data_IF_429072264901
#
_entry.id   IF_429072264901
#
_cell.length_a   1.000
_cell.length_b   1.000
_cell.length_c   1.000
_cell.angle_alpha   90.00
_cell.angle_beta   90.00
_cell.angle_gamma   90.00
#
_symmetry.space_group_name_H-M   'P 1'
#
loop_
_entity.id
_entity.type
_entity.pdbx_description
1 polymer ?
#
# COMPACT_ATOMS: atom_id res chain seq x y z
N UNK A 1 -25.81 -1.36 -4.07
CA UNK A 1 -24.52 -1.21 -4.33
C UNK A 1 -24.26 -0.51 -5.63
N UNK A 2 -24.34 0.92 -5.51
CA UNK A 2 -23.48 1.68 -6.61
C UNK A 2 -22.28 0.89 -7.61
N UNK A 3 -22.92 0.93 -8.66
CA UNK A 3 -21.79 -0.08 -9.82
C UNK A 3 -20.12 1.13 -9.59
N UNK A 4 -19.04 0.41 -9.05
CA UNK A 4 -18.18 1.21 -8.81
C UNK A 4 -17.33 1.58 -10.43
N UNK A 5 -17.64 0.91 -11.24
CA UNK A 5 -17.31 1.70 -12.57
C UNK A 5 -18.10 3.15 -12.80
N UNK A 6 -19.25 3.18 -12.31
CA UNK A 6 -19.64 4.45 -12.15
C UNK A 6 -19.21 5.47 -11.07
N UNK A 7 -18.28 5.20 -10.26
CA UNK A 7 -17.64 6.17 -9.45
C UNK A 7 -15.79 6.61 -9.52
N UNK A 8 -15.19 5.56 -10.41
CA UNK A 8 -13.87 5.74 -10.36
C UNK A 8 -14.16 5.22 -12.03
N UNK A 9 -14.62 5.14 -12.76
CA UNK A 9 -14.27 4.14 -14.27
C UNK A 9 -13.61 5.87 -15.08
N UNK A 10 -14.05 7.51 -14.63
CA UNK A 10 -13.40 8.13 -14.81
C UNK A 10 -12.20 8.90 -14.23
N UNK A 11 -11.71 8.24 -13.05
CA UNK A 11 -10.20 8.53 -12.61
C UNK A 11 -9.21 7.47 -13.17
N UNK A 12 -8.13 8.54 -13.50
CA UNK A 12 -6.98 8.79 -13.57
C UNK A 12 -6.05 7.97 -12.63
N UNK A 13 -6.28 8.50 -11.50
CA UNK A 13 -5.21 7.77 -10.53
C UNK A 13 -6.10 7.64 -9.38
N UNK A 14 -5.88 6.56 -8.63
CA UNK A 14 -6.93 6.20 -7.25
C UNK A 14 -5.93 6.30 -5.54
N UNK A 15 -5.75 7.20 -4.81
CA UNK A 15 -5.24 7.14 -3.99
C UNK A 15 -6.20 6.20 -2.48
N UNK A 16 -5.87 5.49 -1.85
CA UNK A 16 -6.44 5.39 -0.66
C UNK A 16 -5.80 5.92 0.53
N UNK A 17 -5.92 6.82 1.11
CA UNK A 17 -5.38 7.34 2.25
C UNK A 17 -5.67 6.73 3.51
N UNK A 18 -4.41 7.12 4.30
CA UNK A 18 -4.41 6.73 5.99
C UNK A 18 -5.62 6.28 6.76
N UNK A 19 -5.69 6.15 7.66
CA UNK A 19 -6.90 5.84 8.62
C UNK A 19 -7.00 4.57 9.82
N UNK A 20 -7.98 4.23 10.58
CA UNK A 20 -8.27 3.44 11.74
C UNK A 20 -9.41 3.00 11.64
N UNK A 21 -9.38 1.50 12.10
CA UNK A 21 -10.49 1.03 11.99
C UNK A 21 -11.54 0.41 11.15
N UNK A 22 -12.55 -0.15 11.56
CA UNK A 22 -13.04 -0.59 10.45
C UNK A 22 -14.31 -0.22 9.23
N UNK A 23 -14.68 1.00 9.68
CA UNK A 23 -15.41 1.92 8.96
C UNK A 23 -14.63 2.49 7.83
N UNK A 24 -15.50 1.72 6.51
CA UNK A 24 -15.37 1.59 4.77
C UNK A 24 -14.26 1.01 4.03
N UNK A 25 -13.46 -0.31 5.22
CA UNK A 25 -12.50 -1.04 4.63
C UNK A 25 -12.86 -1.62 3.59
N UNK A 26 -14.15 -2.64 2.79
CA UNK A 26 -14.93 -2.69 2.62
C UNK A 26 -14.28 -2.34 0.91
N UNK A 27 -15.05 -0.89 1.01
CA UNK A 27 -14.89 -0.18 0.18
C UNK A 27 -13.60 -0.12 -0.73
N UNK A 28 -12.50 0.28 0.76
CA UNK A 28 -11.18 0.48 0.28
C UNK A 28 -11.02 -0.45 -0.95
N UNK A 29 -11.18 -1.41 -0.22
CA UNK A 29 -10.72 -2.99 -0.90
C UNK A 29 -11.20 -3.37 -2.28
N UNK A 30 -12.55 -2.86 -1.93
CA UNK A 30 -13.23 -2.81 -3.38
C UNK A 30 -12.46 -1.69 -4.75
N UNK A 31 -11.66 -0.52 -4.45
CA UNK A 31 -11.15 0.65 -4.76
C UNK A 31 -9.65 -0.19 -5.53
N UNK A 32 -9.07 -0.73 -4.47
CA UNK A 32 -7.56 -1.39 -4.87
C UNK A 32 -8.05 -2.45 -5.75
N UNK A 33 -9.29 -3.26 -5.71
CA UNK A 33 -9.10 -4.62 -6.74
C UNK A 33 -9.32 -3.95 -7.89
N UNK A 34 -10.45 -2.21 -8.11
CA UNK A 34 -10.83 -1.65 -9.05
C UNK A 34 -9.45 -1.26 -9.87
N UNK A 35 -8.48 -0.40 -8.75
CA UNK A 35 -6.93 -0.13 -9.71
C UNK A 35 -6.17 -1.11 -10.02
N UNK A 36 -6.11 -2.39 -9.71
CA UNK A 36 -5.62 -3.47 -9.73
C UNK A 36 -5.91 -3.81 -11.07
N UNK A 37 -7.30 -4.53 -10.87
CA UNK A 37 -8.07 -5.44 -12.25
C UNK A 37 -7.72 -4.25 -13.97
N UNK A 38 -8.05 -2.81 -13.67
CA UNK A 38 -8.21 -1.91 -14.64
C UNK A 38 -6.93 -1.34 -15.00
N UNK A 39 -6.15 -1.51 -14.44
CA UNK A 39 -4.41 -0.77 -14.45
C UNK A 39 -4.40 0.44 -14.23
N UNK A 40 -5.40 1.22 -13.67
CA UNK A 40 -4.94 2.37 -12.94
C UNK A 40 -4.54 2.55 -11.74
N UNK A 41 -3.40 3.74 -12.52
CA UNK A 41 -2.60 4.26 -11.04
C UNK A 41 -2.77 4.34 -10.04
N UNK A 42 -2.43 3.31 -8.79
CA UNK A 42 -2.97 3.47 -7.13
C UNK A 42 -1.46 3.43 -6.15
N UNK A 43 -2.35 4.18 -5.42
CA UNK A 43 -1.21 4.87 -4.26
C UNK A 43 -2.09 4.64 -3.09
N UNK A 44 -1.58 3.17 -2.25
CA UNK A 44 -1.57 2.99 -0.71
C UNK A 44 -0.62 3.63 0.20
N UNK A 45 -1.51 4.64 1.30
CA UNK A 45 -0.59 4.94 2.15
C UNK A 45 -0.99 4.50 3.88
N UNK A 46 -0.15 3.98 4.44
CA UNK A 46 -0.62 3.14 5.77
C UNK A 46 -2.04 2.11 5.71
N UNK A 47 -2.68 2.27 6.50
CA UNK A 47 -4.12 1.47 6.24
C UNK A 47 -4.64 1.56 4.62
N UNK A 48 -4.12 2.21 3.54
CA UNK A 48 -4.15 2.27 2.46
C UNK A 48 -3.33 1.26 1.78
N UNK A 49 -1.97 0.51 2.19
CA UNK A 49 -0.97 -0.26 1.67
C UNK A 49 -1.66 -1.55 2.62
N UNK A 50 -2.39 -1.38 3.68
CA UNK A 50 -2.87 -3.09 4.03
C UNK A 50 -4.37 -3.40 3.76
N UNK A 51 -4.82 -2.35 3.20
CA UNK A 51 -5.85 -2.86 2.16
C UNK A 51 -5.71 -3.34 1.41
N UNK A 52 -4.30 -2.76 0.32
CA UNK A 52 -3.99 -3.26 -0.98
C UNK A 52 -3.07 -5.21 -0.92
N UNK A 53 -2.99 -5.31 0.72
CA UNK A 53 -2.29 -6.65 0.92
C UNK A 53 -3.56 -7.60 1.07
N UNK A 54 -4.65 -7.25 1.69
CA UNK A 54 -5.72 -7.99 2.09
C UNK A 54 -6.20 -7.62 0.84
N UNK A 55 -6.61 -7.16 -0.27
CA UNK A 55 -7.20 -7.11 -1.24
C UNK A 55 -6.32 -8.44 -2.43
N UNK A 56 -4.81 -8.18 -2.41
CA UNK A 56 -4.25 -9.09 -3.40
C UNK A 56 -4.33 -11.03 -2.43
N UNK A 57 -4.55 -10.71 -1.04
CA UNK A 57 -4.81 -12.30 -0.55
C UNK A 57 -5.90 -12.80 -0.96
N UNK A 58 -7.11 -11.75 -1.22
CA UNK A 58 -8.28 -12.55 -1.04
C UNK A 58 -8.56 -13.24 -2.66
N UNK A 59 -8.27 -12.24 -3.71
CA UNK A 59 -8.31 -12.33 -4.79
C UNK A 59 -7.07 -12.79 -5.90
N UNK A 60 -6.08 -12.64 -5.40
CA UNK A 60 -4.58 -13.60 -6.37
C UNK A 60 -4.56 -14.45 -5.64
N UNK A 61 -3.96 -14.28 -3.80
CA UNK A 61 -3.65 -15.51 -3.10
C UNK A 61 -4.77 -16.57 -2.95
N UNK A 62 -6.15 -16.26 -3.32
CA UNK A 62 -7.25 -17.19 -2.63
C UNK A 62 -7.40 -17.03 -1.21
N UNK A 63 -6.86 -16.67 -0.60
CA UNK A 63 -7.47 -16.29 0.78
C UNK A 63 -8.76 -15.38 1.33
N UNK A 64 -9.85 -16.01 0.85
CA UNK A 64 -10.93 -15.18 0.92
C UNK A 64 -11.58 -14.61 1.91
N UNK A 65 -10.75 -15.07 3.63
CA UNK A 65 -10.83 -14.42 4.80
C UNK A 65 -9.75 -13.87 5.13
N UNK A 66 -8.62 -13.26 4.14
CA UNK A 66 -7.96 -13.02 4.64
C UNK A 66 -8.25 -11.18 5.09
N UNK A 67 -7.53 -11.07 6.24
CA UNK A 67 -8.11 -9.88 7.33
C UNK A 67 -6.52 -9.08 7.94
N UNK A 68 -6.95 -8.30 8.45
CA UNK A 68 -5.81 -7.22 9.53
C UNK A 68 -6.52 -7.91 11.08
N UNK A 69 -6.16 -8.21 11.82
CA UNK A 69 -6.53 -8.54 13.34
C UNK A 69 -6.52 -7.23 14.09
N UNK A 70 -6.18 -6.30 13.29
CA UNK A 70 -7.14 -4.55 13.81
C UNK A 70 -8.75 -4.66 13.36
N UNK A 71 -9.35 -5.84 12.62
CA UNK A 71 -10.53 -5.42 11.74
C UNK A 71 -10.81 -6.90 12.56
N UNK A 72 -10.34 -8.01 12.59
CA UNK A 72 -10.83 -9.14 12.94
C UNK A 72 -9.85 -9.81 13.68
N UNK A 73 -9.78 -9.85 15.42
CA UNK A 73 -8.54 -10.73 15.70
C UNK A 73 -9.08 -12.25 16.10
N UNK A 74 -10.06 -12.66 15.20
CA UNK A 74 -9.82 -14.23 14.61
C UNK A 74 -9.47 -14.28 13.18
N UNK A 75 -9.02 -13.06 12.79
CA UNK A 75 -8.87 -13.42 10.65
C UNK A 75 -7.95 -14.79 10.84
N UNK A 76 -8.69 -15.78 10.25
CA UNK A 76 -7.90 -17.12 9.86
C UNK A 76 -6.61 -16.79 8.47
N UNK A 77 -6.14 -16.07 8.01
CA UNK A 77 -5.31 -15.13 7.69
C UNK A 77 -5.10 -13.79 7.45
N UNK A 78 -4.71 -13.80 9.25
CA UNK A 78 -3.78 -12.25 9.24
C UNK A 78 -2.72 -12.25 8.31
N UNK A 79 -2.84 -11.31 7.10
CA UNK A 79 -1.74 -10.95 6.62
C UNK A 79 -1.24 -9.58 6.92
N UNK A 80 -2.34 -8.92 7.99
CA UNK A 80 -1.59 -7.75 8.53
C UNK A 80 -2.35 -8.25 10.35
N UNK A 81 -0.71 -7.99 10.69
CA UNK A 81 -0.77 -8.33 11.81
C UNK A 81 0.12 -7.27 12.97
N UNK A 82 -0.03 -7.10 14.37
CA UNK A 82 0.98 -7.00 15.36
C UNK A 82 2.20 -7.67 15.01
N UNK A 83 3.58 -6.90 15.58
CA UNK A 83 4.61 -7.37 15.91
C UNK A 83 4.45 -8.57 17.19
N UNK A 84 5.22 -9.77 17.15
CA UNK A 84 5.48 -10.74 18.31
C UNK A 84 5.67 -9.77 19.44
N UNK A 85 6.59 -8.93 19.77
CA UNK A 85 6.85 -7.75 20.87
C UNK A 85 5.93 -6.76 21.29
N UNK A 86 4.76 -6.80 20.56
CA UNK A 86 4.01 -6.03 20.77
C UNK A 86 2.43 -6.73 21.42
N UNK A 87 2.73 -8.13 20.67
CA UNK A 87 1.31 -8.97 21.62
C UNK A 87 1.65 -9.27 23.17
N UNK A 88 2.56 -9.02 23.58
CA UNK A 88 3.02 -8.53 25.21
C UNK A 88 2.47 -7.36 26.03
N UNK A 89 2.49 -6.23 24.97
CA UNK A 89 2.11 -4.97 26.17
C UNK A 89 0.72 -4.36 26.07
N UNK A 90 0.23 -4.66 27.19
CA UNK A 90 -1.45 -4.67 27.50
C UNK A 90 -1.30 -2.90 27.71
N UNK A 91 -0.40 -1.89 27.53
CA UNK A 91 -0.88 -0.51 27.14
C UNK A 91 -0.62 -0.25 25.73
N UNK A 92 -2.02 -0.22 24.59
CA UNK A 92 -1.55 -0.35 23.80
C UNK A 92 -1.28 1.11 23.07
N UNK A 93 -1.25 2.39 23.87
CA UNK A 93 0.06 3.48 23.50
C UNK A 93 1.24 2.86 23.17
N UNK A 94 1.37 1.99 24.11
CA UNK A 94 2.76 1.68 23.44
C UNK A 94 3.31 0.86 22.51
N UNK A 95 2.42 0.33 21.85
CA UNK A 95 2.61 -0.65 20.91
C UNK A 95 3.09 -0.09 19.14
N UNK A 96 2.80 1.19 19.16
CA UNK A 96 2.64 2.35 17.95
C UNK A 96 3.78 2.39 17.47
N UNK A 97 4.48 2.22 16.26
CA UNK A 97 5.77 2.67 15.85
C UNK A 97 5.14 3.93 15.39
N UNK A 98 6.14 4.99 15.85
CA UNK A 98 6.22 6.32 15.75
C UNK A 98 7.52 7.12 15.64
N UNK A 99 7.17 7.77 14.24
CA UNK A 99 8.94 8.50 14.18
C UNK A 99 9.40 8.12 12.92
N UNK A 100 10.77 8.62 12.52
CA UNK A 100 11.12 8.35 11.45
C UNK A 100 11.68 7.14 11.42
N UNK A 101 12.02 5.79 10.69
CA UNK A 101 12.79 4.54 10.63
C UNK A 101 13.13 4.79 8.95
N UNK A 102 14.57 3.74 9.09
CA UNK A 102 15.03 3.92 7.81
C UNK A 102 14.24 2.32 6.93
N UNK A 103 14.55 2.61 5.15
CA UNK A 103 13.73 1.82 4.58
C UNK A 103 14.95 1.43 3.78
N UNK A 104 15.44 0.47 3.21
CA UNK A 104 15.88 0.10 2.09
C UNK A 104 15.08 -0.25 0.82
N UNK A 105 15.44 0.04 -0.32
CA UNK A 105 15.07 -0.22 -1.33
C UNK A 105 15.30 -1.42 -2.57
N UNK A 106 14.43 -1.63 -2.40
CA UNK A 106 14.80 -2.96 -4.08
C UNK A 106 15.36 -2.01 -5.32
N UNK A 107 16.60 -1.90 -5.73
CA UNK A 107 16.90 -0.72 -6.83
C UNK A 107 16.13 -0.67 -8.29
N UNK A 108 15.47 -2.07 -8.21
CA UNK A 108 14.75 -2.26 -9.34
C UNK A 108 13.04 -1.99 -9.22
N UNK A 109 12.90 -1.37 -8.15
CA UNK A 109 11.51 -0.79 -7.61
C UNK A 109 10.94 0.74 -8.36
N UNK A 110 10.00 0.65 -8.59
CA UNK A 110 9.08 1.92 -8.78
C UNK A 110 9.43 2.58 -7.97
N UNK A 111 9.38 2.39 -6.61
CA UNK A 111 10.11 3.63 -5.06
C UNK A 111 10.98 3.92 -5.35
N UNK A 112 12.38 3.39 -5.70
CA UNK A 112 13.42 3.70 -5.58
C UNK A 112 13.91 4.48 -7.42
N UNK A 113 13.17 4.60 -7.76
CA UNK A 113 13.14 5.17 -9.14
C UNK A 113 12.49 6.65 -9.05
N UNK A 114 11.61 6.76 -8.16
CA UNK A 114 10.83 7.74 -7.80
C UNK A 114 12.27 8.65 -6.58
N UNK A 115 12.68 7.66 -5.64
CA UNK A 115 13.74 8.66 -4.51
C UNK A 115 14.92 8.59 -5.04
N UNK A 116 15.75 7.96 -6.00
CA UNK A 116 16.89 8.22 -6.78
C UNK A 116 18.37 7.65 -5.34
N UNK A 117 17.35 6.69 -4.69
CA UNK A 117 18.49 6.48 -2.94
C UNK A 117 18.09 5.17 -3.15
N UNK A 118 19.08 3.99 -2.85
CA UNK A 118 18.78 2.79 -1.79
C UNK A 118 18.50 3.06 -0.31
N UNK A 119 18.66 4.05 0.37
CA UNK A 119 18.16 4.26 1.50
C UNK A 119 17.49 5.55 1.96
N UNK A 120 16.18 5.20 2.51
CA UNK A 120 15.28 6.87 2.83
C UNK A 120 15.13 6.27 4.02
N UNK A 121 14.59 7.85 5.04
CA UNK A 121 14.17 7.81 5.84
C UNK A 121 12.73 8.15 6.00
N UNK A 122 11.41 7.39 6.75
CA UNK A 122 10.06 7.75 6.57
C UNK A 122 9.83 7.53 7.50
N UNK A 123 8.56 8.78 7.93
CA UNK A 123 7.66 9.03 9.24
C UNK A 123 6.28 7.61 8.80
N UNK A 124 6.28 7.25 10.61
CA UNK A 124 5.67 5.84 10.58
C UNK A 124 4.43 6.57 11.98
N UNK A 125 3.11 6.39 11.75
CA UNK A 125 2.16 6.42 12.41
C UNK A 125 1.02 4.85 13.12
N UNK A 126 1.53 3.85 13.06
CA UNK A 126 0.61 3.25 13.25
C UNK A 126 1.22 1.69 13.89
N UNK A 127 0.03 0.84 14.37
CA UNK A 127 1.05 -0.63 15.25
C UNK A 127 1.01 -1.45 14.37
N UNK A 128 -0.16 -2.22 13.15
CA UNK A 128 -0.59 -2.95 12.63
C UNK A 128 0.75 -3.22 11.09
N UNK A 129 1.25 -4.04 11.17
CA UNK A 129 2.08 -4.15 10.17
C UNK A 129 2.05 -5.51 8.66
N UNK A 130 2.56 -5.62 7.85
CA UNK A 130 2.76 -6.86 7.10
C UNK A 130 3.01 -7.98 7.63
N UNK A 131 2.47 -8.83 7.88
CA UNK A 131 2.64 -10.09 8.20
C UNK A 131 4.00 -11.24 7.36
N UNK A 132 5.10 -10.86 7.95
CA UNK A 132 6.54 -11.98 6.96
C UNK A 132 5.73 -13.15 6.68
N UNK A 133 5.28 -13.78 7.68
CA UNK A 133 4.95 -14.86 7.08
C UNK A 133 4.32 -15.14 5.65
N UNK A 134 3.57 -14.57 5.35
CA UNK A 134 3.09 -14.32 4.27
C UNK A 134 4.40 -13.96 2.49
N UNK A 135 5.09 -13.18 3.26
CA UNK A 135 6.33 -12.78 2.61
C UNK A 135 6.22 -13.12 1.22
N UNK A 136 7.02 -13.97 1.25
CA UNK A 136 7.63 -15.25 0.07
C UNK A 136 6.04 -15.78 -0.84
N UNK A 137 5.28 -15.97 -0.26
CA UNK A 137 4.23 -16.14 -1.32
C UNK A 137 3.27 -14.90 -1.94
N UNK A 138 3.56 -13.82 -1.60
CA UNK A 138 2.93 -12.27 -2.12
C UNK A 138 4.22 -12.20 -3.30
N UNK A 139 5.45 -12.10 -2.65
CA UNK A 139 6.82 -12.09 -3.79
C UNK A 139 6.60 -13.30 -5.10
N UNK A 140 6.01 -14.44 -4.82
CA UNK A 140 5.92 -15.78 -5.53
C UNK A 140 4.99 -15.02 -6.56
N UNK A 141 3.82 -14.65 -6.34
CA UNK A 141 2.61 -14.27 -6.94
C UNK A 141 2.10 -12.79 -7.56
N UNK A 142 3.48 -12.25 -7.60
CA UNK A 142 3.63 -10.97 -8.33
C UNK A 142 3.52 -9.44 -7.44
N UNK A 143 2.90 -9.29 -6.15
CA UNK A 143 3.24 -8.42 -5.51
C UNK A 143 4.68 -8.60 -4.19
N UNK A 144 5.37 -7.29 -4.62
CA UNK A 144 6.76 -7.30 -4.80
C UNK A 144 7.31 -6.47 -3.42
N UNK A 145 8.03 -6.99 -1.93
CA UNK A 145 8.12 -6.38 -1.18
C UNK A 145 9.21 -5.84 -1.49
N UNK A 146 9.77 -4.03 -1.83
CA UNK A 146 10.77 -3.68 -2.36
C UNK A 146 11.18 -2.59 -1.18
N UNK A 147 10.71 -2.46 -0.18
CA UNK A 147 11.28 -1.46 1.01
C UNK A 147 11.40 -2.18 2.12
N UNK A 148 12.15 -2.81 2.75
CA UNK A 148 12.15 -3.12 3.98
C UNK A 148 13.11 -2.34 5.32
N UNK A 149 12.77 -2.32 6.39
CA UNK A 149 13.35 -1.85 7.74
C UNK A 149 14.50 -2.83 7.75
N UNK A 150 15.48 -2.40 7.99
CA UNK A 150 17.09 -3.23 7.72
C UNK A 150 17.34 -3.61 9.57
N UNK A 151 16.45 -2.75 10.26
CA UNK A 151 16.47 -3.55 11.53
C UNK A 151 15.72 -4.55 12.18
N UNK A 152 14.27 -3.93 11.85
CA UNK A 152 13.21 -5.13 12.42
C UNK A 152 13.00 -6.24 10.90
N UNK A 153 13.17 -5.85 9.87
CA UNK A 153 12.68 -6.17 9.01
C UNK A 153 11.61 -6.82 8.49
N UNK A 154 11.12 -5.87 8.73
CA UNK A 154 9.09 -5.49 8.81
C UNK A 154 9.22 -4.98 7.02
N UNK A 155 8.32 -5.22 6.45
CA UNK A 155 8.09 -4.54 4.78
C UNK A 155 7.13 -3.43 5.16
N UNK A 156 7.85 -2.49 4.49
CA UNK A 156 7.60 -0.78 4.14
C UNK A 156 7.01 -0.60 2.89
N UNK A 157 7.26 -1.19 2.02
CA UNK A 157 6.68 -1.02 0.64
C UNK A 157 6.19 -2.02 0.21
N UNK A 158 5.10 -2.06 -0.88
CA UNK A 158 4.79 -3.23 -1.82
C UNK A 158 4.74 -2.84 -3.04
N UNK A 159 4.81 -3.10 -4.18
CA UNK A 159 4.73 -3.11 -5.45
C UNK A 159 3.90 -4.51 -6.09
N UNK A 160 3.44 -3.95 -7.16
CA UNK A 160 3.35 -4.76 -8.39
C UNK A 160 3.67 -4.21 -9.62
N UNK A 161 5.41 -5.02 -10.07
CA UNK A 161 5.90 -4.66 -11.26
C UNK A 161 5.15 -4.53 -12.78
N UNK A 162 4.06 -5.26 -12.65
CA UNK A 162 3.49 -5.68 -13.90
C UNK A 162 2.54 -4.82 -14.03
N UNK A 163 2.25 -3.91 -13.34
CA UNK A 163 1.00 -2.62 -13.27
C UNK A 163 1.85 -1.28 -13.41
N UNK A 164 1.04 -0.20 -14.20
CA UNK A 164 1.48 0.52 -14.84
C UNK A 164 2.51 1.48 -13.33
N UNK A 165 1.78 1.59 -12.45
CA UNK A 165 1.88 2.13 -11.46
C UNK A 165 0.91 1.75 -9.88
N UNK A 166 1.78 0.69 -9.27
CA UNK A 166 1.05 0.51 -8.08
C UNK A 166 2.26 0.41 -6.66
N UNK A 167 1.52 1.35 -5.99
CA UNK A 167 2.77 1.43 -5.13
C UNK A 167 1.93 1.68 -3.44
N UNK A 168 2.15 0.43 -2.57
CA UNK A 168 1.47 1.03 -1.00
C UNK A 168 2.53 1.21 -0.15
N UNK A 169 2.47 1.69 0.40
CA UNK A 169 3.58 1.94 1.37
C UNK A 169 2.98 2.23 3.25
N UNK A 170 3.77 1.84 4.05
CA UNK A 170 3.19 1.58 5.56
C UNK A 170 3.18 3.20 6.40
N UNK A 171 4.64 4.07 6.14
CA UNK A 171 4.68 5.03 6.06
C UNK A 171 3.55 5.92 5.67
N UNK A 172 3.91 7.78 6.61
CA UNK A 172 3.08 8.53 5.99
C UNK A 172 3.85 9.73 5.30
N UNK A 173 4.03 9.24 3.34
CA UNK A 173 4.77 10.59 2.66
C UNK A 173 4.18 12.03 2.63
N UNK A 174 2.56 12.01 3.36
CA UNK A 174 2.68 13.27 3.69
C UNK A 174 3.29 14.50 4.30
N UNK A 175 3.65 13.84 5.15
CA UNK A 175 4.23 14.09 6.97
C UNK A 175 5.49 15.04 6.31
N UNK A 176 6.18 14.75 4.87
CA UNK A 176 7.73 15.29 4.58
C UNK A 176 7.45 15.74 3.22
N UNK A 177 5.89 16.04 2.83
CA UNK A 177 5.37 16.60 1.28
C UNK A 177 5.32 18.49 1.68
N UNK A 178 5.85 18.82 1.15
CA UNK A 178 4.94 20.41 1.24
C UNK A 178 5.06 20.85 -0.35
N UNK A 179 4.74 21.80 -1.17
CA UNK A 179 4.10 22.23 -2.04
C UNK A 179 5.57 23.18 -2.83
N UNK A 180 6.62 23.49 -1.54
CA UNK A 180 8.22 23.85 -2.58
C UNK A 180 8.86 22.31 -2.45
N UNK A 181 8.63 21.08 -1.69
CA UNK A 181 9.57 20.41 -1.88
C UNK A 181 8.36 19.20 -1.88
N UNK A 182 7.65 18.87 -2.70
CA UNK A 182 6.71 17.83 -2.69
C UNK A 182 7.40 15.88 -2.65
N UNK A 183 6.64 15.24 -2.25
CA UNK A 183 7.52 14.40 -1.88
C UNK A 183 7.80 13.60 -2.85
N UNK A 184 8.51 12.50 -3.55
CA UNK A 184 9.00 12.20 -4.89
C UNK A 184 7.89 11.00 -5.00
N UNK A 185 7.27 10.19 -4.18
CA UNK A 185 6.08 9.31 -4.41
C UNK A 185 4.74 9.60 -4.82
N UNK A 186 4.47 11.00 -4.02
CA UNK A 186 3.95 11.90 -5.03
C UNK A 186 3.87 12.43 -6.34
N UNK A 187 4.92 12.27 -6.29
CA UNK A 187 5.03 13.62 -8.07
C UNK A 187 5.12 12.32 -8.91
N UNK A 188 5.73 11.20 -8.35
CA UNK A 188 6.17 9.71 -8.99
C UNK A 188 4.10 8.93 -9.45
N UNK A 189 3.14 9.34 -8.64
CA UNK A 189 2.32 8.89 -8.90
C UNK A 189 1.37 10.23 -9.84
N UNK A 190 1.58 11.11 -10.02
CA UNK A 190 0.74 12.09 -10.42
C UNK A 190 1.34 11.71 -11.61
N UNK A 191 2.35 11.78 -12.43
CA UNK A 191 3.08 11.45 -13.59
C UNK A 191 1.96 10.36 -13.87
N UNK A 192 2.24 9.05 -13.38
CA UNK A 192 1.51 8.14 -13.52
C UNK A 192 0.30 8.16 -14.12
N UNK A 193 -0.35 8.77 -13.32
CA UNK A 193 -1.64 9.07 -13.48
C UNK A 193 -2.36 10.20 -14.91
N UNK A 194 -1.07 10.81 -15.21
CA UNK A 194 -0.89 12.11 -16.12
C UNK A 194 -0.96 10.67 -17.20
N UNK A 195 0.11 10.29 -17.89
CA UNK A 195 0.22 9.47 -18.41
C UNK A 195 -0.91 8.61 -18.91
N UNK A 196 -1.34 7.59 -17.85
CA UNK A 196 -2.56 6.98 -18.48
C UNK A 196 -3.75 7.88 -18.64
N UNK A 197 -4.51 9.16 -18.28
CA UNK A 197 -5.53 9.95 -19.05
C UNK A 197 -4.65 10.04 -20.07
N UNK A 198 -3.87 10.63 -21.01
CA UNK A 198 -3.54 10.57 -21.96
C UNK A 198 -3.49 9.70 -22.89
N UNK A 199 -3.25 8.09 -22.32
CA UNK A 199 -3.69 6.86 -23.41
C UNK A 199 -5.07 6.78 -23.58
N UNK A 200 -5.83 7.36 -22.33
CA UNK A 200 -7.34 6.25 -22.15
C UNK A 200 -7.88 7.71 -23.56
N UNK A 201 -7.37 8.88 -23.47
CA UNK A 201 -8.22 10.00 -24.32
C UNK A 201 -7.96 9.28 -25.73
N UNK A 202 -6.46 8.96 -26.10
CA UNK A 202 -6.40 8.54 -27.46
C UNK A 202 -6.86 7.46 -28.10
N UNK A 203 -7.20 6.36 -26.93
CA UNK A 203 -7.77 5.32 -27.32
C UNK A 203 -9.85 5.22 -27.72
N UNK A 204 -10.30 6.79 -26.68
CA UNK A 204 -11.66 7.66 -27.41
C UNK A 204 -11.75 7.83 -28.70
N UNK A 205 -10.52 8.84 -29.02
CA UNK A 205 -10.47 9.54 -30.02
C UNK A 205 -9.77 8.84 -31.92
N UNK A 206 -9.36 7.41 -31.42
CA UNK A 206 -9.01 6.56 -32.57
C UNK A 206 -10.26 5.72 -32.58
#
# INVERSE_FOLDING_TARGET
MENIDSVLGSMSGILVAPGFGNRGIEGKILAVNYARTNKVPFFGICLGMQCCVIEYARNVLGYSEANSTEMDDHAKFPVIDLMEEQKNVTEKGGTMRLGAYTCKLDKNSISFNAYGNDEISERHRHRYEFNNKYKDEFNNAGMKTVGINPDTNLVEIVEIPEHPWFVGVQFHPEYKSTVLNPHPLFVSFVDAALKYCECKTQKING
#
